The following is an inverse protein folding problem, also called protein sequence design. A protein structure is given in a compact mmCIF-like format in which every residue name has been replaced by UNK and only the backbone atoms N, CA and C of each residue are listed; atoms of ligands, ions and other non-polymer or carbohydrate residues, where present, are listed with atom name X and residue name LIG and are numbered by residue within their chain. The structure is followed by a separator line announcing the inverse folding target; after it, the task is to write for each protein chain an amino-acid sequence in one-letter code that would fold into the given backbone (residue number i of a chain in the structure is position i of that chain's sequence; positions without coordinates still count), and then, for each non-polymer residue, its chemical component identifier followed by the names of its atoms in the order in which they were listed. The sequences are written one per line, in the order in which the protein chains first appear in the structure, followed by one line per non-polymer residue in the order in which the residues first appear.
data_IF_808687364909
#
_entry.id   IF_808687364909
#
_cell.length_a   1.000
_cell.length_b   1.000
_cell.length_c   1.000
_cell.angle_alpha   90.00
_cell.angle_beta   90.00
_cell.angle_gamma   90.00
#
_symmetry.space_group_name_H-M   'P 1'
#
loop_
_entity.id
_entity.type
_entity.pdbx_description
1 polymer ?
#
# COMPACT_ATOMS: atom_id res chain seq x y z
N UNK A 1 2.08 -9.51 7.78
CA UNK A 1 3.70 -9.86 8.34
C UNK A 1 4.29 -8.73 8.56
N UNK A 2 5.35 -8.01 9.84
CA UNK A 2 5.84 -7.50 9.88
C UNK A 2 7.60 -7.94 10.14
N UNK A 3 8.57 -7.80 9.13
CA UNK A 3 10.00 -8.33 9.64
C UNK A 3 11.03 -6.85 9.39
N UNK A 4 12.51 -7.39 9.51
CA UNK A 4 13.35 -6.16 9.36
C UNK A 4 13.78 -6.90 8.50
N UNK A 5 15.18 -6.33 7.26
CA UNK A 5 15.54 -6.15 6.67
C UNK A 5 17.13 -6.34 7.19
N UNK A 6 17.46 -5.82 8.32
CA UNK A 6 18.47 -5.76 8.95
C UNK A 6 18.34 -6.01 10.36
N UNK A 7 18.86 -6.82 10.91
CA UNK A 7 19.69 -6.86 12.59
C UNK A 7 19.94 -5.60 13.55
N UNK A 8 19.04 -4.91 14.22
CA UNK A 8 19.77 -3.51 14.72
C UNK A 8 21.00 -3.99 15.59
N UNK A 9 21.29 -4.98 15.77
CA UNK A 9 22.22 -5.51 16.99
C UNK A 9 23.77 -5.87 16.26
N UNK A 10 23.46 -6.82 15.11
CA UNK A 10 24.53 -7.57 14.72
C UNK A 10 25.09 -6.35 13.10
N UNK A 11 23.42 -5.83 12.72
CA UNK A 11 23.65 -5.13 11.44
C UNK A 11 23.95 -6.36 10.43
N UNK A 12 24.08 -7.55 10.71
CA UNK A 12 23.59 -8.70 9.84
C UNK A 12 22.12 -8.59 9.00
N UNK A 13 22.53 -9.15 8.04
CA UNK A 13 20.93 -9.06 6.73
C UNK A 13 20.26 -10.67 7.12
N UNK A 14 19.13 -9.94 7.50
CA UNK A 14 17.89 -10.87 7.28
C UNK A 14 17.43 -11.44 6.19
N UNK A 15 16.98 -10.03 5.62
CA UNK A 15 16.85 -10.32 4.50
C UNK A 15 17.62 -10.20 3.11
N UNK A 16 18.55 -11.13 3.11
CA UNK A 16 20.01 -10.82 1.68
C UNK A 16 19.12 -10.59 0.84
N UNK A 17 19.83 -9.63 -0.36
CA UNK A 17 20.08 -9.20 -1.36
C UNK A 17 20.38 -10.35 -2.17
N UNK A 18 20.01 -11.12 -3.30
CA UNK A 18 19.79 -12.25 -4.16
C UNK A 18 19.99 -11.98 -5.32
N UNK A 19 20.16 -12.89 -6.48
CA UNK A 19 20.44 -12.46 -7.48
C UNK A 19 19.15 -13.22 -8.40
N UNK A 20 18.70 -12.22 -9.97
CA UNK A 20 17.81 -12.47 -10.62
C UNK A 20 16.98 -13.51 -10.84
N UNK A 21 18.03 -14.96 -10.50
CA UNK A 21 18.25 -16.53 -10.96
C UNK A 21 17.41 -16.99 -9.94
N UNK A 22 17.06 -16.24 -8.79
CA UNK A 22 17.41 -17.39 -7.36
C UNK A 22 15.49 -17.51 -7.44
N UNK A 23 15.22 -18.41 -6.52
CA UNK A 23 13.83 -18.80 -6.05
C UNK A 23 13.33 -17.67 -5.15
N UNK A 24 13.88 -17.00 -4.44
CA UNK A 24 13.59 -15.61 -3.37
C UNK A 24 13.93 -16.45 -2.21
N UNK A 25 12.74 -16.13 -1.00
CA UNK A 25 12.64 -16.86 0.11
C UNK A 25 11.12 -16.19 0.70
N UNK A 26 10.99 -17.50 1.67
CA UNK A 26 9.59 -16.82 2.30
C UNK A 26 9.68 -15.87 2.83
N UNK A 27 8.50 -14.97 2.39
CA UNK A 27 8.51 -13.92 3.38
C UNK A 27 7.11 -14.17 4.18
N UNK A 28 6.33 -14.48 4.12
CA UNK A 28 4.84 -15.04 4.55
C UNK A 28 4.25 -16.39 4.60
N UNK A 29 3.60 -17.34 5.60
CA UNK A 29 2.97 -18.09 5.00
C UNK A 29 1.61 -18.32 5.00
N UNK A 30 0.69 -18.80 4.05
CA UNK A 30 -0.75 -18.74 3.85
C UNK A 30 -1.31 -19.95 4.47
N UNK A 31 -2.14 -19.61 5.42
CA UNK A 31 -3.27 -20.88 6.19
C UNK A 31 -4.22 -21.50 5.11
N UNK A 32 -4.94 -20.84 4.13
CA UNK A 32 -5.01 -21.62 2.95
C UNK A 32 -4.70 -21.54 2.15
N UNK A 33 -5.02 -22.53 0.89
CA UNK A 33 -4.58 -22.49 -0.43
C UNK A 33 -5.42 -21.63 -1.40
N UNK A 34 -6.21 -20.88 -1.13
CA UNK A 34 -6.70 -19.48 -1.53
C UNK A 34 -6.41 -17.96 -1.15
N UNK A 35 -5.10 -18.37 -0.45
CA UNK A 35 -4.89 -16.94 0.17
C UNK A 35 -3.89 -16.93 -0.70
N UNK A 36 -3.39 -15.67 -0.66
CA UNK A 36 -2.51 -14.36 -1.64
C UNK A 36 -1.65 -13.51 -1.25
N UNK A 37 -1.07 -12.80 -1.52
CA UNK A 37 -0.10 -11.89 -1.36
C UNK A 37 -1.04 -10.37 -2.10
N UNK A 38 -1.74 -9.74 -0.74
CA UNK A 38 -2.24 -8.77 -2.02
C UNK A 38 -1.39 -7.48 -2.12
N UNK A 39 -0.32 -7.40 -0.88
CA UNK A 39 0.33 -5.92 -0.83
C UNK A 39 1.54 -5.99 -0.25
N UNK A 40 2.40 -5.53 -0.75
CA UNK A 40 3.98 -5.75 0.35
C UNK A 40 4.23 -3.91 0.42
N UNK A 41 4.71 -3.32 1.52
CA UNK A 41 4.87 -2.14 1.83
C UNK A 41 6.31 -1.98 2.63
N UNK A 42 7.17 -1.08 2.42
CA UNK A 42 7.91 -0.27 3.12
C UNK A 42 7.59 0.41 4.47
N UNK A 43 8.28 0.00 5.52
CA UNK A 43 8.00 0.44 6.73
C UNK A 43 8.29 2.25 6.67
N UNK A 44 7.79 3.01 6.74
CA UNK A 44 7.56 4.69 7.29
C UNK A 44 7.19 4.29 8.28
N UNK A 45 8.24 5.11 9.59
CA UNK A 45 7.78 5.17 11.04
C UNK A 45 6.90 6.88 10.58
N UNK A 46 7.22 7.61 9.64
CA UNK A 46 6.70 8.62 9.56
C UNK A 46 4.60 8.48 8.83
N UNK A 47 4.85 7.30 8.64
CA UNK A 47 3.35 6.94 7.22
C UNK A 47 2.48 6.27 8.55
N UNK A 48 1.32 5.94 8.36
CA UNK A 48 0.42 4.87 8.65
C UNK A 48 -0.06 4.20 7.33
N UNK A 49 -0.49 3.00 7.92
CA UNK A 49 -0.63 1.67 7.07
C UNK A 49 -2.14 1.53 7.06
N UNK A 50 -2.66 1.88 5.50
CA UNK A 50 -4.10 1.92 5.17
C UNK A 50 -4.20 0.73 4.47
N UNK A 51 -5.30 -0.07 5.07
CA UNK A 51 -5.72 -1.91 4.77
C UNK A 51 -7.46 -1.26 4.22
N UNK A 52 -7.59 -1.42 3.06
CA UNK A 52 -9.03 -1.31 2.47
C UNK A 52 -9.41 -2.92 1.86
N UNK A 53 -10.88 -2.86 2.49
CA UNK A 53 -11.60 -3.80 2.11
C UNK A 53 -12.82 -3.91 0.64
N UNK A 54 -12.63 -4.60 0.16
CA UNK A 54 -13.82 -4.85 -1.11
C UNK A 54 -15.45 -4.28 -1.18
N UNK A 55 -15.74 -4.19 0.63
CA UNK A 55 -16.46 -3.30 0.86
C UNK A 55 -16.79 -2.42 1.00
N UNK A 56 -15.74 -1.46 0.49
CA UNK A 56 -15.21 0.22 1.00
C UNK A 56 -15.10 0.34 2.45
N UNK A 57 -15.10 -0.35 3.10
CA UNK A 57 -14.48 -0.01 4.16
C UNK A 57 -12.81 -0.59 4.41
N UNK A 58 -12.04 0.49 5.26
CA UNK A 58 -10.80 0.66 5.70
C UNK A 58 -10.36 0.76 7.18
N UNK A 59 -9.20 0.79 7.39
CA UNK A 59 -8.55 0.92 8.80
C UNK A 59 -7.22 1.71 8.52
N UNK A 60 -7.10 2.37 9.20
CA UNK A 60 -6.10 3.34 8.97
C UNK A 60 -5.24 3.13 10.38
N UNK A 61 -3.99 2.18 10.29
CA UNK A 61 -3.11 2.01 11.56
C UNK A 61 -1.66 2.34 11.82
N UNK A 62 -0.90 2.67 13.14
CA UNK A 62 0.19 2.77 12.76
C UNK A 62 1.69 1.41 12.77
N UNK A 63 2.14 1.25 11.84
CA UNK A 63 3.11 0.02 11.52
C UNK A 63 3.24 -0.56 12.87
N UNK A 64 3.70 0.34 14.19
CA UNK A 64 3.85 -0.05 15.22
C UNK A 64 3.04 -0.94 15.97
N UNK A 65 1.81 -1.10 15.72
CA UNK A 65 0.54 -2.11 16.29
C UNK A 65 0.96 -3.45 15.59
N UNK A 66 1.93 -3.08 14.38
CA UNK A 66 1.89 -4.75 13.80
C UNK A 66 3.53 -5.29 14.75
N UNK A 67 3.12 -6.11 15.27
CA UNK A 67 4.79 -7.17 15.51
C UNK A 67 5.31 -7.46 15.20
N UNK A 68 6.82 -6.71 15.32
CA UNK A 68 7.97 -7.21 14.32
C UNK A 68 8.21 -9.18 14.62
N UNK A 69 8.24 -9.68 13.73
CA UNK A 69 8.04 -10.86 13.85
C UNK A 69 9.03 -11.83 12.62
N UNK A 70 9.84 -12.97 12.86
CA UNK A 70 10.27 -13.55 11.61
C UNK A 70 9.79 -13.68 10.40
N UNK A 71 10.22 -13.51 9.38
CA UNK A 71 9.64 -13.80 7.92
C UNK A 71 9.46 -15.31 7.80
N UNK A 72 8.44 -15.76 7.33
CA UNK A 72 8.18 -17.02 7.06
C UNK A 72 6.93 -16.87 8.08
N UNK A 73 6.17 -16.23 9.05
CA UNK A 73 5.42 -16.08 10.04
C UNK A 73 3.75 -16.10 9.63
N UNK A 74 2.85 -16.33 10.20
CA UNK A 74 1.51 -16.24 9.47
C UNK A 74 0.83 -14.59 9.63
N UNK A 75 1.58 -13.52 10.69
CA UNK A 75 1.23 -12.68 10.54
C UNK A 75 0.28 -12.25 11.72
N UNK A 76 -0.39 -11.35 11.65
CA UNK A 76 -1.44 -10.60 13.06
C UNK A 76 -2.76 -10.02 12.04
N UNK A 77 -3.60 -10.13 12.22
CA UNK A 77 -5.05 -9.30 11.56
C UNK A 77 -5.04 -7.85 11.50
N UNK A 78 -5.35 -7.69 10.05
CA UNK A 78 -5.28 -5.92 10.00
C UNK A 78 -6.20 -5.56 10.15
N UNK A 79 -7.03 -5.98 9.33
CA UNK A 79 -8.58 -5.20 9.59
C UNK A 79 -9.97 -6.73 10.00
N UNK A 80 -10.60 -6.50 10.94
CA UNK A 80 -12.17 -7.67 10.86
C UNK A 80 -12.75 -7.98 9.54
N UNK A 81 -12.50 -9.06 9.00
CA UNK A 81 -13.32 -9.28 7.79
C UNK A 81 -14.15 -10.67 7.96
N UNK A 82 -15.28 -10.64 6.92
CA UNK A 82 -16.24 -12.21 7.40
C UNK A 82 -15.31 -13.46 7.07
N UNK A 83 -15.20 -14.47 8.00
CA UNK A 83 -14.35 -15.43 8.12
C UNK A 83 -14.12 -16.55 6.78
N UNK A 84 -15.57 -16.52 6.57
CA UNK A 84 -16.40 -17.32 5.22
C UNK A 84 -15.42 -16.29 4.00
N UNK A 85 -14.97 -16.01 3.87
CA UNK A 85 -14.09 -15.22 2.42
C UNK A 85 -15.05 -14.36 1.39
N UNK A 86 -16.30 -14.74 1.76
CA UNK A 86 -17.00 -13.23 1.35
C UNK A 86 -16.58 -11.59 0.85
N UNK A 87 -15.75 -11.11 1.76
CA UNK A 87 -15.07 -10.15 1.50
C UNK A 87 -13.94 -10.33 1.59
N UNK A 88 -13.06 -9.21 0.46
CA UNK A 88 -11.65 -9.66 -0.06
C UNK A 88 -10.74 -8.21 0.71
N UNK A 89 -9.82 -7.95 0.64
CA UNK A 89 -9.11 -7.42 0.49
C UNK A 89 -8.78 -6.42 -0.84
N UNK A 90 -8.64 -5.47 -1.07
CA UNK A 90 -9.13 -4.42 -2.36
C UNK A 90 -7.72 -3.67 -1.95
N UNK A 91 -6.97 -3.46 -1.55
CA UNK A 91 -5.44 -3.47 -1.22
C UNK A 91 -5.00 -2.54 0.04
N UNK A 92 -3.79 -2.52 0.02
CA UNK A 92 -3.04 -1.85 1.18
C UNK A 92 -1.43 -1.06 1.05
N UNK A 93 -1.66 0.15 1.67
CA UNK A 93 -0.59 0.61 1.36
C UNK A 93 -0.14 2.12 2.18
N UNK A 94 1.14 2.52 2.14
CA UNK A 94 1.68 3.35 3.31
C UNK A 94 1.51 4.85 2.64
N UNK A 95 0.79 5.61 4.25
CA UNK A 95 0.17 6.61 3.71
C UNK A 95 0.37 7.96 4.65
N UNK A 96 0.44 8.99 4.25
CA UNK A 96 0.55 10.42 5.21
C UNK A 96 -0.52 10.63 5.41
N UNK A 97 -0.58 11.86 6.18
CA UNK A 97 -1.85 12.74 6.17
C UNK A 97 -1.83 13.92 5.52
N UNK A 98 -1.05 14.18 5.03
CA UNK A 98 -1.40 15.03 3.90
C UNK A 98 -1.25 14.40 2.09
N UNK A 99 -0.97 13.20 2.56
CA UNK A 99 -1.49 12.39 0.82
C UNK A 99 -3.28 12.57 0.78
N UNK A 100 -3.46 11.85 -0.54
CA UNK A 100 -4.90 11.83 -1.16
C UNK A 100 -4.76 10.13 -1.68
N UNK A 101 -5.76 9.36 -1.51
CA UNK A 101 -5.89 7.96 -1.90
C UNK A 101 -7.29 8.25 -3.18
N UNK A 102 -6.63 7.17 -4.19
CA UNK A 102 -7.58 7.17 -4.98
C UNK A 102 -8.22 5.80 -4.69
N UNK A 103 -9.69 5.64 -4.98
CA UNK A 103 -10.43 4.32 -4.74
C UNK A 103 -10.92 4.38 -5.92
N UNK A 104 -10.97 2.73 -6.81
CA UNK A 104 -11.71 2.45 -8.05
C UNK A 104 -12.47 1.46 -7.38
N UNK A 105 -13.96 1.52 -7.77
CA UNK A 105 -14.54 0.35 -8.00
C UNK A 105 -15.22 -0.24 -9.33
N UNK A 106 -15.96 -1.53 -9.13
CA UNK A 106 -16.07 -2.69 -10.05
C UNK A 106 -16.62 -1.59 -11.07
N UNK A 107 -17.59 -0.90 -10.78
CA UNK A 107 -18.30 -0.48 -12.00
C UNK A 107 -17.89 0.81 -12.43
N UNK A 108 -16.64 1.04 -12.17
CA UNK A 108 -16.13 2.41 -13.07
C UNK A 108 -15.80 3.75 -11.91
N UNK A 109 -16.40 3.82 -10.95
CA UNK A 109 -16.38 4.83 -10.03
C UNK A 109 -15.11 4.90 -9.49
N UNK A 110 -14.17 6.60 -9.68
CA UNK A 110 -12.93 7.15 -9.26
C UNK A 110 -13.18 8.12 -7.99
N UNK A 111 -12.98 7.69 -7.39
CA UNK A 111 -12.99 8.60 -5.95
C UNK A 111 -11.85 8.95 -5.46
N UNK A 112 -11.40 10.06 -4.92
CA UNK A 112 -10.14 10.73 -4.48
C UNK A 112 -10.69 11.28 -2.64
N UNK A 113 -9.98 10.41 -1.85
CA UNK A 113 -9.98 10.85 -0.82
C UNK A 113 -8.89 11.12 -0.11
N UNK A 114 -8.75 12.43 0.36
CA UNK A 114 -7.86 13.38 1.31
C UNK A 114 -7.47 12.37 2.77
N UNK A 115 -6.62 11.66 3.07
CA UNK A 115 -6.25 10.78 3.75
C UNK A 115 -6.76 11.43 5.41
N UNK A 116 -6.29 12.64 5.71
CA UNK A 116 -6.60 13.20 6.78
C UNK A 116 -8.29 13.03 7.38
N UNK A 117 -9.18 12.83 6.53
CA UNK A 117 -10.75 12.35 6.61
C UNK A 117 -10.88 10.93 7.09
N UNK A 118 -9.82 10.09 6.88
CA UNK A 118 -9.95 8.39 7.45
C UNK A 118 -9.41 8.51 8.32
N UNK A 119 -10.03 8.61 9.35
CA UNK A 119 -10.17 8.21 10.93
C UNK A 119 -8.97 7.29 11.19
N UNK A 120 -7.90 7.23 12.22
CA UNK A 120 -7.04 6.67 12.83
C UNK A 120 -7.52 5.36 13.83
N UNK A 121 -7.69 4.21 13.71
CA UNK A 121 -8.29 3.04 14.25
C UNK A 121 -7.30 1.86 14.62
N UNK A 122 -7.59 1.00 15.41
CA UNK A 122 -6.56 0.09 15.70
C UNK A 122 -6.55 -0.98 15.08
N UNK A 123 -5.65 -1.75 15.01
CA UNK A 123 -5.35 -2.94 14.40
C UNK A 123 -7.09 -3.96 14.61
N UNK A 124 -7.03 -4.73 13.49
CA UNK A 124 -8.04 -5.57 13.55
C UNK A 124 -9.62 -4.91 13.67
N UNK A 125 -9.79 -3.71 13.58
CA UNK A 125 -10.81 -3.49 13.45
C UNK A 125 -12.01 -3.57 12.32
N UNK A 126 -13.58 -3.11 12.57
CA UNK A 126 -13.98 -3.72 11.28
C UNK A 126 -13.59 -2.02 9.99
N UNK A 127 -12.73 -1.16 10.71
CA UNK A 127 -12.98 -0.43 9.84
C UNK A 127 -13.73 0.86 10.24
N UNK A 128 -13.38 2.00 8.98
CA UNK A 128 -14.22 3.00 8.51
C UNK A 128 -14.79 3.18 7.61
N UNK A 129 -15.66 3.65 7.00
CA UNK A 129 -16.12 3.62 5.67
C UNK A 129 -15.01 4.45 5.03
N UNK A 130 -14.43 4.37 3.83
CA UNK A 130 -13.79 4.99 2.43
C UNK A 130 -14.80 5.37 1.61
N UNK A 131 -15.52 4.62 0.99
CA UNK A 131 -16.70 4.87 0.05
C UNK A 131 -18.18 4.21 0.14
N UNK A 132 -18.93 4.43 -0.29
CA UNK A 132 -20.43 4.36 0.06
C UNK A 132 -20.53 3.64 -1.64
N UNK A 133 -20.78 2.11 -1.72
CA UNK A 133 -20.70 1.33 -2.79
C UNK A 133 -22.32 1.24 -3.26
N UNK A 134 -22.46 1.59 -4.47
CA UNK A 134 -23.77 1.52 -5.21
C UNK A 134 -23.88 -0.39 -5.02
N UNK A 135 -25.79 -0.49 -5.11
CA UNK A 135 -25.49 -2.31 -5.20
C UNK A 135 -25.18 -3.71 -5.83
N UNK A 136 -24.22 -4.05 -5.82
CA UNK A 136 -23.65 -4.96 -6.05
C UNK A 136 -22.21 -4.10 -6.86
N UNK A 137 -21.24 -3.27 -6.29
CA UNK A 137 -20.61 -2.80 -6.78
C UNK A 137 -19.42 -3.04 -5.53
N UNK A 138 -18.12 -3.00 -5.59
CA UNK A 138 -16.86 -3.37 -4.78
C UNK A 138 -15.99 -2.65 -5.23
N UNK A 139 -15.23 -2.43 -4.36
CA UNK A 139 -13.99 -1.38 -4.19
C UNK A 139 -12.70 -2.43 -4.80
N UNK A 140 -12.15 -2.18 -6.05
CA UNK A 140 -11.08 -3.19 -6.63
C UNK A 140 -9.82 -2.92 -5.93
N UNK A 141 -9.22 -1.23 -6.13
CA UNK A 141 -8.35 -0.80 -5.56
C UNK A 141 -8.15 0.77 -5.31
N UNK A 142 -7.10 0.31 -4.76
CA UNK A 142 -6.47 1.91 -3.92
C UNK A 142 -5.22 1.99 -4.43
N UNK A 143 -4.90 3.11 -4.43
CA UNK A 143 -3.78 4.03 -5.04
C UNK A 143 -3.22 5.29 -3.95
N UNK A 144 -2.32 5.45 -3.80
CA UNK A 144 -1.77 6.94 -2.99
C UNK A 144 -1.69 7.54 -4.37
N UNK A 145 -2.19 8.93 -4.75
CA UNK A 145 -1.77 9.90 -5.35
C UNK A 145 -0.35 10.88 -5.04
N UNK A 146 0.61 10.92 -5.93
CA UNK A 146 1.43 11.36 -5.11
C UNK A 146 1.27 12.71 -6.40
N UNK A 147 1.10 14.14 -5.55
CA UNK A 147 1.09 15.37 -6.06
C UNK A 147 2.42 15.69 -6.55
N UNK A 148 2.88 15.54 -7.82
CA UNK A 148 3.93 15.50 -8.95
C UNK A 148 4.19 17.52 -9.09
N UNK A 149 4.91 18.22 -8.16
CA UNK A 149 4.95 19.60 -8.74
C UNK A 149 5.22 19.38 -10.32
N UNK A 150 4.14 19.86 -11.39
CA UNK A 150 4.31 20.25 -12.45
C UNK A 150 5.32 21.46 -13.11
N UNK A 151 5.49 22.19 -11.95
CA UNK A 151 5.60 23.25 -12.10
C UNK A 151 7.69 22.99 -12.26
N UNK A 152 8.17 22.07 -12.14
CA UNK A 152 9.52 22.06 -12.30
C UNK A 152 9.80 21.28 -13.85
N UNK A 153 8.31 21.32 -14.47
CA UNK A 153 8.73 20.34 -16.57
C UNK A 153 8.71 21.86 -17.42
N UNK A 154 7.83 22.98 -17.14
CA UNK A 154 7.88 24.36 -17.75
C UNK A 154 9.12 25.45 -17.57
N UNK A 155 10.29 24.81 -16.61
CA UNK A 155 11.55 25.56 -16.78
C UNK A 155 12.53 24.86 -17.51
N UNK A 156 12.38 24.05 -18.66
CA UNK A 156 13.20 23.44 -19.98
C UNK A 156 13.62 23.99 -21.15
N UNK A 157 14.14 25.33 -21.01
CA UNK A 157 15.20 26.36 -22.16
C UNK A 157 15.20 25.28 -23.36
N UNK A 158 14.25 25.67 -24.00
CA UNK A 158 14.22 24.69 -25.73
C UNK A 158 16.22 25.28 -26.08
N UNK A 159 16.54 24.12 -26.89
CA UNK A 159 18.28 24.12 -27.13
C UNK A 159 17.88 24.99 -28.29
N UNK A 160 18.70 26.20 -28.34
CA UNK A 160 19.17 26.90 -29.73
C UNK A 160 19.23 26.39 -30.22
N UNK A 161 18.18 26.48 -31.49
CA UNK A 161 18.63 26.19 -33.39
C UNK A 161 20.10 26.21 -33.83
N UNK A 162 20.80 25.42 -34.29
CA UNK A 162 21.57 25.39 -34.51
C UNK A 162 21.56 26.09 -35.94
N UNK A 163 22.59 27.14 -36.04
CA UNK A 163 23.03 27.96 -37.45
C UNK A 163 23.61 27.16 -38.59
N UNK A 164 23.18 26.89 -39.25
CA UNK A 164 23.96 26.17 -40.97
C UNK A 164 25.07 26.66 -41.05
N UNK A 165 26.33 26.01 -41.67
CA UNK A 165 27.56 26.37 -41.88
C UNK A 165 27.26 27.03 -43.34
N UNK A 166 28.09 28.55 -43.53
CA UNK A 166 28.04 29.27 -44.71
C UNK A 166 28.70 28.57 -46.06
N UNK A 167 27.97 28.79 -47.01
CA UNK A 167 28.60 28.19 -48.61
C UNK A 167 29.72 28.29 -48.85
#
# INVERSE_FOLDING_TARGET
VRFRERDPESGEEIFRATGRATGGVTGMRFKLASDYLQAIEVVDHAAKFLVASEAGQGVRTRFEDYRLINRGGSGVWAIDLPEDGSIRLAGALSVRDEDEVMLLTAKGQSIRCPVKDIRETNRGAKGVRLVTLEPGDKLLSIARIVETDEQQIAGGEAPAAAEPPPA
#
